data_IF_219992830967
#
_entry.id   IF_219992830967
#
_cell.length_a   1.000
_cell.length_b   1.000
_cell.length_c   1.000
_cell.angle_alpha   90.00
_cell.angle_beta   90.00
_cell.angle_gamma   90.00
#
_symmetry.space_group_name_H-M   'P 1'
#
loop_
_entity.id
_entity.type
_entity.pdbx_description
1 polymer ?
#
# COMPACT_ATOMS: atom_id res chain seq x y z
N UNK A 1 -23.33 -8.17 -2.92
CA UNK A 1 -22.53 -9.32 -3.78
C UNK A 1 -21.55 -7.70 -3.91
N UNK A 2 -20.59 -8.05 -3.22
CA UNK A 2 -18.70 -7.79 -3.31
C UNK A 2 -19.11 -7.78 -4.93
N UNK A 3 -17.80 -6.35 -5.46
CA UNK A 3 -17.21 -6.65 -6.40
C UNK A 3 -16.65 -7.61 -6.55
N UNK A 4 -15.72 -8.27 -5.60
CA UNK A 4 -14.63 -9.27 -5.72
C UNK A 4 -15.76 -10.67 -6.02
N UNK A 5 -17.17 -10.80 -5.53
CA UNK A 5 -17.81 -11.93 -6.23
C UNK A 5 -18.55 -12.13 -7.50
N UNK A 6 -18.82 -10.90 -7.78
CA UNK A 6 -18.91 -10.30 -9.48
C UNK A 6 -17.76 -11.04 -10.38
N UNK A 7 -16.62 -10.48 -9.72
CA UNK A 7 -15.40 -11.01 -10.76
C UNK A 7 -14.98 -12.57 -10.53
N UNK A 8 -15.39 -12.75 -9.45
CA UNK A 8 -14.88 -14.64 -9.42
C UNK A 8 -15.65 -15.51 -10.10
N UNK A 9 -16.91 -15.04 -10.37
CA UNK A 9 -17.84 -15.90 -11.67
C UNK A 9 -17.85 -15.50 -13.15
N UNK A 10 -16.40 -14.63 -13.68
CA UNK A 10 -16.45 -14.12 -14.98
C UNK A 10 -15.21 -14.14 -15.76
N UNK A 11 -14.88 -15.62 -16.01
CA UNK A 11 -13.62 -15.93 -16.88
C UNK A 11 -13.45 -14.97 -18.67
N UNK A 12 -14.89 -14.95 -18.66
CA UNK A 12 -14.59 -14.35 -20.48
C UNK A 12 -14.95 -12.73 -19.78
N UNK A 13 -16.12 -12.67 -18.87
CA UNK A 13 -16.87 -11.44 -18.65
C UNK A 13 -16.04 -10.39 -18.00
N UNK A 14 -14.50 -10.48 -17.41
CA UNK A 14 -13.80 -8.98 -17.00
C UNK A 14 -13.49 -7.84 -17.75
N UNK A 15 -13.74 -8.16 -19.13
CA UNK A 15 -13.50 -7.56 -20.25
C UNK A 15 -14.84 -6.76 -20.40
N UNK A 16 -16.04 -7.50 -20.19
CA UNK A 16 -17.29 -6.68 -20.53
C UNK A 16 -17.76 -5.67 -19.48
N UNK A 17 -17.24 -6.10 -18.10
CA UNK A 17 -17.46 -5.70 -16.95
C UNK A 17 -16.68 -4.04 -17.03
N UNK A 18 -15.46 -4.50 -17.18
CA UNK A 18 -14.77 -3.28 -17.05
C UNK A 18 -15.02 -2.08 -18.25
N UNK A 19 -15.47 -2.69 -19.51
CA UNK A 19 -15.98 -1.31 -20.49
C UNK A 19 -17.38 -1.23 -20.06
N UNK A 20 -18.11 -1.78 -20.04
CA UNK A 20 -19.82 -1.70 -19.61
C UNK A 20 -19.82 -1.17 -18.18
N UNK A 21 -19.61 -1.10 -17.55
CA UNK A 21 -19.42 -0.78 -15.96
C UNK A 21 -18.96 0.53 -16.08
N UNK A 22 -18.31 1.52 -16.38
CA UNK A 22 -17.28 2.53 -16.77
C UNK A 22 -16.41 2.01 -15.60
N UNK A 23 -15.39 1.57 -15.47
CA UNK A 23 -14.26 1.20 -14.77
C UNK A 23 -13.24 2.34 -15.24
N UNK A 24 -13.38 1.93 -16.99
CA UNK A 24 -12.41 2.45 -17.61
C UNK A 24 -12.53 3.90 -17.97
N UNK A 25 -10.92 4.73 -17.70
CA UNK A 25 -11.16 6.09 -17.98
C UNK A 25 -9.79 6.10 -18.15
N UNK A 26 -9.75 7.86 -18.51
CA UNK A 26 -8.26 7.93 -19.17
C UNK A 26 -7.76 8.72 -18.18
N UNK A 27 -5.85 8.50 -18.23
CA UNK A 27 -4.90 9.76 -17.49
C UNK A 27 -5.92 11.02 -17.56
N UNK A 28 -5.86 11.15 -16.32
CA UNK A 28 -6.04 12.67 -15.89
C UNK A 28 -5.99 13.50 -14.69
N UNK A 29 -6.10 14.14 -14.50
CA UNK A 29 -5.96 14.84 -13.26
C UNK A 29 -6.90 14.47 -11.73
N UNK A 30 -7.47 13.63 -12.06
CA UNK A 30 -8.64 12.87 -10.81
C UNK A 30 -7.70 11.88 -10.24
N UNK A 31 -6.39 11.17 -11.00
CA UNK A 31 -5.80 10.39 -10.22
C UNK A 31 -5.02 10.76 -9.06
N UNK A 32 -4.55 12.52 -8.97
CA UNK A 32 -3.96 12.78 -8.03
C UNK A 32 -5.26 13.71 -6.99
N UNK A 33 -6.34 12.80 -6.90
CA UNK A 33 -7.10 13.54 -5.71
C UNK A 33 -7.72 12.13 -5.02
N UNK A 34 -7.78 12.36 -3.83
CA UNK A 34 -7.86 11.42 -2.85
C UNK A 34 -9.53 11.68 -2.13
N UNK A 35 -10.36 10.83 -2.51
CA UNK A 35 -11.71 11.06 -2.19
C UNK A 35 -12.19 10.81 -1.12
N UNK A 36 -11.48 9.75 -0.32
CA UNK A 36 -12.16 9.03 1.30
C UNK A 36 -10.80 8.95 1.49
N UNK A 37 -10.96 7.87 2.90
CA UNK A 37 -10.18 7.35 3.66
C UNK A 37 -9.74 6.10 3.68
N UNK A 38 -9.90 5.38 3.09
CA UNK A 38 -9.94 4.11 2.60
C UNK A 38 -9.39 3.52 1.03
N UNK A 39 -8.61 4.54 0.14
CA UNK A 39 -8.84 4.50 -1.07
C UNK A 39 -7.07 4.24 -1.13
N UNK A 40 -6.95 3.55 -2.01
CA UNK A 40 -5.29 3.41 -2.69
C UNK A 40 -5.34 3.56 -3.95
N UNK A 41 -4.10 3.72 -4.34
CA UNK A 41 -3.63 4.20 -6.32
C UNK A 41 -2.27 2.79 -6.32
N UNK A 42 -2.79 2.10 -7.21
CA UNK A 42 -1.95 0.82 -7.50
C UNK A 42 -1.46 1.38 -8.73
N UNK A 43 -0.02 1.41 -8.79
CA UNK A 43 1.00 1.47 -9.89
C UNK A 43 1.71 0.58 -10.13
N UNK A 44 2.65 0.36 -11.41
CA UNK A 44 3.36 -0.48 -11.67
C UNK A 44 4.34 -0.03 -11.74
N UNK A 45 4.80 1.35 -11.79
CA UNK A 45 6.20 2.24 -12.11
C UNK A 45 6.33 2.77 -10.50
N UNK A 46 7.76 3.18 -10.57
CA UNK A 46 7.87 3.96 -9.48
C UNK A 46 8.39 5.30 -10.01
N UNK A 47 8.74 5.84 -11.16
CA UNK A 47 9.14 6.67 -11.23
C UNK A 47 8.34 7.18 -12.63
N UNK A 48 8.49 8.65 -13.28
CA UNK A 48 7.65 8.80 -14.20
C UNK A 48 6.24 9.63 -13.45
N UNK A 49 5.66 10.46 -14.13
CA UNK A 49 4.46 11.35 -14.04
C UNK A 49 3.94 10.27 -13.34
N UNK A 50 3.00 9.32 -13.49
CA UNK A 50 1.81 8.16 -12.70
C UNK A 50 2.55 7.30 -12.17
N UNK A 51 3.74 7.53 -11.93
CA UNK A 51 4.88 6.40 -11.05
C UNK A 51 4.47 6.81 -9.60
N UNK A 52 4.56 5.94 -8.52
CA UNK A 52 4.79 5.81 -7.14
C UNK A 52 5.15 6.91 -6.45
N UNK A 53 6.29 7.07 -6.84
CA UNK A 53 7.07 8.22 -6.19
C UNK A 53 6.11 9.55 -6.12
N UNK A 54 6.09 9.93 -7.44
CA UNK A 54 5.84 11.67 -7.89
C UNK A 54 3.98 11.43 -7.57
N UNK A 55 3.07 10.50 -7.27
CA UNK A 55 2.00 10.14 -6.84
C UNK A 55 1.82 10.41 -5.30
N UNK A 56 2.80 9.53 -4.66
CA UNK A 56 2.45 10.01 -3.49
C UNK A 56 3.14 11.28 -3.04
N UNK A 57 4.29 12.03 -3.59
CA UNK A 57 5.17 13.16 -3.17
C UNK A 57 3.47 14.18 -3.35
N UNK A 58 3.16 14.24 -5.13
CA UNK A 58 1.83 14.86 -5.29
C UNK A 58 0.66 15.21 -3.60
N UNK A 59 0.33 13.79 -3.40
CA UNK A 59 -1.05 13.94 -2.55
C UNK A 59 -0.80 14.42 -1.27
N UNK A 60 0.68 13.81 -0.75
CA UNK A 60 1.18 14.43 0.58
C UNK A 60 1.53 15.68 0.47
N UNK A 61 1.80 16.51 -0.67
CA UNK A 61 1.96 17.86 -0.21
C UNK A 61 0.50 18.89 -0.65
N UNK A 62 -0.67 17.91 -1.21
CA UNK A 62 -2.01 18.58 -0.61
C UNK A 62 -2.58 17.84 0.76
N UNK A 63 -1.95 17.49 1.24
CA UNK A 63 -1.75 17.21 3.06
C UNK A 63 -1.55 18.48 3.70
N UNK A 64 -2.77 19.15 4.12
CA UNK A 64 -2.67 20.06 4.79
C UNK A 64 -1.62 20.43 6.20
N UNK A 65 -1.66 18.97 6.47
CA UNK A 65 -0.87 19.18 7.76
C UNK A 65 0.16 19.43 7.37
N UNK A 66 1.67 20.03 8.39
CA UNK A 66 2.61 20.43 8.50
C UNK A 66 3.56 19.72 8.21
N UNK A 67 4.41 19.82 7.63
CA UNK A 67 5.37 18.19 7.59
C UNK A 67 6.70 18.49 8.87
N UNK A 68 7.10 17.09 8.63
CA UNK A 68 8.01 17.04 9.98
C UNK A 68 8.83 16.28 8.92
N UNK A 69 10.31 16.52 9.44
CA UNK A 69 11.41 15.87 8.14
C UNK A 69 12.35 14.82 9.31
N UNK A 70 12.28 14.11 8.51
CA UNK A 70 13.53 13.08 8.92
C UNK A 70 14.42 12.41 7.87
N UNK A 71 15.25 12.47 8.28
CA UNK A 71 16.51 12.44 7.04
C UNK A 71 16.18 13.05 5.75
N UNK A 72 16.20 12.42 4.62
CA UNK A 72 15.09 12.89 3.31
C UNK A 72 14.10 12.89 3.18
N UNK A 73 13.68 12.50 4.44
CA UNK A 73 11.74 11.71 4.24
C UNK A 73 10.97 13.03 4.99
N UNK A 74 9.89 12.85 4.39
CA UNK A 74 9.15 13.95 5.12
C UNK A 74 7.74 13.41 5.53
N UNK A 75 6.96 13.23 6.74
CA UNK A 75 5.86 12.80 7.30
C UNK A 75 4.97 13.93 7.61
N UNK A 76 3.77 13.70 7.82
CA UNK A 76 2.41 14.48 7.91
C UNK A 76 1.78 13.73 8.82
N UNK A 77 0.87 14.52 9.39
CA UNK A 77 -0.14 13.80 10.11
C UNK A 77 -1.20 13.39 8.93
N UNK A 78 -1.80 12.61 9.50
CA UNK A 78 -3.06 12.20 8.42
C UNK A 78 -2.53 11.11 6.90
N UNK A 79 -1.13 11.16 7.08
CA UNK A 79 -0.43 10.55 5.88
C UNK A 79 -0.82 8.74 6.31
N UNK A 80 -1.73 8.20 4.81
CA UNK A 80 -1.48 6.87 4.86
C UNK A 80 -0.10 5.80 4.55
N UNK A 81 -0.13 5.13 5.66
CA UNK A 81 1.53 4.32 5.71
C UNK A 81 0.80 2.72 5.37
N UNK A 82 1.65 1.99 5.45
CA UNK A 82 2.34 0.57 5.19
C UNK A 82 3.68 0.36 5.92
N UNK A 83 3.55 -0.40 6.60
CA UNK A 83 4.89 -1.23 7.31
C UNK A 83 5.47 -1.81 6.49
N UNK A 84 6.83 -1.75 6.28
CA UNK A 84 7.53 -2.25 5.50
C UNK A 84 8.42 -3.18 5.90
N UNK A 85 9.15 -2.57 6.97
CA UNK A 85 9.63 -3.68 8.03
C UNK A 85 9.59 -3.91 9.58
N UNK A 86 8.53 -4.97 9.16
CA UNK A 86 8.29 -5.64 10.42
C UNK A 86 8.61 -6.59 11.84
N UNK A 87 9.99 -6.68 11.19
CA UNK A 87 11.08 -7.61 12.14
C UNK A 87 10.95 -6.82 13.58
N UNK A 88 10.96 -5.49 13.63
CA UNK A 88 10.89 -4.76 15.10
C UNK A 88 9.72 -5.15 15.89
N UNK A 89 8.57 -5.69 15.32
CA UNK A 89 7.27 -5.48 16.05
C UNK A 89 6.72 -6.75 16.02
N UNK A 90 7.44 -7.85 15.37
CA UNK A 90 6.65 -9.44 15.23
C UNK A 90 6.42 -10.00 16.20
N UNK A 91 5.62 -10.73 16.78
CA UNK A 91 4.88 -10.73 15.32
C UNK A 91 2.92 -10.01 15.21
N UNK A 92 3.49 -8.64 15.85
CA UNK A 92 2.07 -8.50 16.15
C UNK A 92 1.49 -7.63 15.28
N UNK A 93 3.09 -6.82 14.50
CA UNK A 93 3.05 -6.07 13.73
C UNK A 93 3.60 -6.58 12.70
N UNK A 94 2.83 -6.68 10.77
CA UNK A 94 3.24 -7.49 9.79
C UNK A 94 3.45 -6.53 8.56
N UNK A 95 4.62 -6.71 7.72
CA UNK A 95 4.56 -5.84 6.40
C UNK A 95 3.48 -5.75 5.97
N UNK A 96 2.99 -4.95 5.24
CA UNK A 96 1.49 -4.16 4.80
C UNK A 96 0.67 -4.15 5.38
N UNK A 97 0.66 -4.17 6.58
CA UNK A 97 -0.48 -3.67 7.92
C UNK A 97 -0.54 -2.12 7.23
N UNK A 98 -1.88 -1.57 7.33
CA UNK A 98 -2.11 -0.47 6.95
C UNK A 98 -2.13 0.02 8.08
N UNK A 99 -1.83 1.78 8.26
CA UNK A 99 -2.27 3.00 9.67
C UNK A 99 -2.46 3.87 8.91
N UNK A 100 -2.25 4.96 9.75
CA UNK A 100 -2.35 6.46 9.03
C UNK A 100 -1.71 7.22 10.78
N UNK A 101 -0.97 8.28 10.22
CA UNK A 101 -0.06 9.14 11.03
C UNK A 101 -1.28 9.85 11.88
N UNK A 102 -1.37 9.49 13.38
CA UNK A 102 -1.96 10.44 14.07
C UNK A 102 -1.27 11.96 14.97
N UNK A 103 -0.28 11.14 15.35
CA UNK A 103 0.68 12.28 16.05
C UNK A 103 1.91 12.26 15.57
N UNK A 104 3.27 13.13 15.25
CA UNK A 104 4.43 13.24 14.87
C UNK A 104 4.99 14.05 16.09
N UNK A 105 5.80 13.57 17.00
CA UNK A 105 7.17 14.65 17.45
C UNK A 105 8.59 14.50 17.40
N UNK A 106 9.16 15.81 17.17
CA UNK A 106 10.25 15.33 17.38
C UNK A 106 11.08 16.26 18.59
N UNK A 107 11.79 15.08 18.94
CA UNK A 107 12.62 15.62 20.30
C UNK A 107 13.83 16.01 20.16
N UNK A 108 14.30 16.36 21.05
CA UNK A 108 15.59 17.27 21.47
C UNK A 108 16.05 17.23 22.62
N UNK A 109 16.86 15.73 22.78
CA UNK A 109 17.12 15.19 24.23
C UNK A 109 18.22 16.09 24.90
N UNK A 110 18.50 17.42 24.31
CA UNK A 110 19.67 18.07 24.99
C UNK A 110 21.28 17.53 24.59
N UNK A 111 21.31 16.21 24.35
CA UNK A 111 22.64 15.52 23.29
C UNK A 111 22.41 15.57 22.54
N UNK A 112 23.42 14.73 21.54
CA UNK A 112 23.33 14.70 20.12
C UNK A 112 22.58 14.31 19.40
N UNK A 113 21.33 13.36 20.40
CA UNK A 113 20.70 12.52 19.42
C UNK A 113 19.13 13.21 19.20
N UNK A 114 19.02 13.13 18.37
CA UNK A 114 17.21 12.93 17.80
C UNK A 114 16.83 12.02 17.80
N UNK A 115 15.29 12.25 18.24
CA UNK A 115 14.33 11.25 18.02
C UNK A 115 13.08 11.73 17.44
N UNK A 116 12.46 11.16 16.87
CA UNK A 116 11.38 11.11 16.34
C UNK A 116 10.25 9.94 16.61
N UNK A 117 9.03 10.65 17.35
CA UNK A 117 8.04 9.23 17.71
C UNK A 117 7.13 10.19 17.21
N UNK A 118 6.56 8.53 16.65
CA UNK A 118 5.13 8.30 15.67
C UNK A 118 4.12 7.47 16.76
N UNK A 119 2.91 8.04 16.29
CA UNK A 119 1.21 7.74 16.95
C UNK A 119 0.68 6.96 15.59
N UNK A 120 0.78 6.16 15.71
CA UNK A 120 -0.11 5.45 14.33
C UNK A 120 -1.19 4.30 14.82
N UNK A 121 -2.49 5.17 14.13
CA UNK A 121 -3.68 4.12 14.10
C UNK A 121 -3.63 3.46 12.72
N UNK A 122 -3.87 2.02 13.65
CA UNK A 122 -3.81 1.00 12.95
C UNK A 122 -5.28 0.64 12.43
N UNK A 123 -5.52 -0.50 11.06
CA UNK A 123 -6.42 -0.48 10.47
C UNK A 123 -7.46 -1.67 11.25
N UNK A 124 -6.92 -2.20 12.43
CA UNK A 124 -7.06 -3.20 13.31
C UNK A 124 -6.97 -3.15 14.96
N UNK A 125 -7.28 -3.84 15.89
CA UNK A 125 -7.52 -3.57 17.07
C UNK A 125 -6.57 -4.63 17.73
N UNK A 126 -5.48 -4.06 18.58
CA UNK A 126 -4.63 -5.37 18.73
C UNK A 126 -4.86 -5.51 20.49
N UNK A 127 -4.29 -6.77 20.77
CA UNK A 127 -5.22 -7.08 22.55
C UNK A 127 -3.93 -6.84 23.64
N UNK A 128 -4.22 -5.58 24.35
CA UNK A 128 -2.96 -5.37 25.80
C UNK A 128 -1.76 -6.94 25.67
N UNK A 129 -2.18 -7.93 25.66
CA UNK A 129 -1.39 -9.54 25.84
C UNK A 129 -0.54 -9.42 24.82
N UNK A 130 -0.80 -9.28 23.39
CA UNK A 130 0.01 -9.43 22.28
C UNK A 130 1.01 -7.92 22.28
N UNK A 131 0.22 -6.85 22.92
CA UNK A 131 0.93 -5.69 22.78
C UNK A 131 2.47 -5.25 23.79
N UNK A 132 2.36 -6.66 24.74
CA UNK A 132 3.09 -6.92 25.86
C UNK A 132 4.29 -7.40 25.32
N UNK A 133 5.81 -6.70 25.83
CA UNK A 133 6.96 -6.50 25.66
C UNK A 133 7.40 -6.56 23.89
N UNK A 134 6.47 -5.95 23.65
CA UNK A 134 6.80 -5.13 22.47
C UNK A 134 7.55 -3.82 22.42
N UNK A 135 8.43 -3.24 21.15
CA UNK A 135 9.12 -1.92 20.92
C UNK A 135 8.34 -1.04 20.69
N UNK A 136 6.56 -1.16 20.90
CA UNK A 136 5.99 0.20 21.22
C UNK A 136 4.83 -0.28 22.20
N UNK A 137 4.20 1.41 22.39
CA UNK A 137 3.31 1.62 23.45
C UNK A 137 1.90 1.07 22.76
N UNK A 138 1.15 0.98 23.46
CA UNK A 138 -0.32 0.49 22.64
C UNK A 138 -1.00 1.93 23.69
N UNK A 139 -1.69 2.96 22.63
CA UNK A 139 -2.37 3.99 23.99
C UNK A 139 -4.13 3.56 23.66
N UNK A 140 -4.78 4.94 23.98
CA UNK A 140 -6.20 4.31 23.83
C UNK A 140 -6.47 4.47 22.50
N UNK A 141 -7.95 3.47 22.07
CA UNK A 141 -7.92 3.55 20.78
C UNK A 141 -8.30 4.49 20.03
N UNK A 142 -8.78 4.58 19.14
CA UNK A 142 -9.45 6.20 18.17
C UNK A 142 -10.47 5.93 18.50
N UNK A 143 -11.17 7.10 17.27
CA UNK A 143 -12.70 7.44 18.14
C UNK A 143 -13.16 6.34 16.65
N UNK A 144 -12.73 5.67 16.02
CA UNK A 144 -13.23 4.64 15.23
C UNK A 144 -12.99 3.21 15.97
N UNK A 145 -12.65 3.13 17.13
CA UNK A 145 -11.94 1.79 17.75
C UNK A 145 -10.84 0.85 17.36
N UNK A 146 -10.02 1.26 16.43
CA UNK A 146 -8.99 0.87 15.96
C UNK A 146 -7.68 1.12 17.06
N UNK A 147 -6.71 0.40 17.30
CA UNK A 147 -5.52 0.80 17.69
C UNK A 147 -4.76 1.71 17.33
N UNK A 148 -4.46 2.40 18.64
CA UNK A 148 -2.95 3.23 18.07
C UNK A 148 -1.94 2.58 18.75
N UNK A 149 -0.65 2.81 18.41
CA UNK A 149 0.39 2.60 19.02
C UNK A 149 1.44 4.36 18.50
N UNK A 150 2.44 3.52 19.54
CA UNK A 150 3.63 4.96 19.66
C UNK A 150 4.91 4.12 19.90
N UNK A 151 5.72 4.43 18.94
CA UNK A 151 7.28 3.83 18.93
C UNK A 151 7.96 5.45 18.61
N UNK A 152 9.56 4.78 18.96
CA UNK A 152 10.31 6.26 18.88
C UNK A 152 11.38 5.65 17.70
N UNK A 153 11.61 6.28 16.89
CA UNK A 153 13.49 6.64 16.18
C UNK A 153 14.43 7.23 16.00
N UNK A 154 15.76 6.43 16.08
CA UNK A 154 16.81 7.32 16.97
C UNK A 154 17.40 7.78 15.87
N UNK A 155 18.04 8.68 15.55
CA UNK A 155 19.06 9.09 14.87
C UNK A 155 20.44 7.98 15.17
N UNK A 156 21.12 7.70 14.12
CA UNK A 156 22.04 7.15 14.30
C UNK A 156 23.28 7.78 14.50
N UNK A 157 24.42 8.31 15.29
CA UNK A 157 25.40 8.60 15.59
C UNK A 157 26.32 7.57 14.80
N UNK A 158 26.96 7.66 13.49
CA UNK A 158 28.09 7.02 13.25
C UNK A 158 29.31 7.04 14.17
N UNK A 159 28.97 5.87 15.23
CA UNK A 159 29.95 5.73 16.12
C UNK A 159 30.62 4.10 16.10
N UNK A 160 32.30 3.97 15.88
CA UNK A 160 32.85 3.09 15.46
C UNK A 160 32.24 1.86 16.50
N UNK A 161 30.95 1.72 17.22
CA UNK A 161 30.74 0.56 17.59
C UNK A 161 29.93 -0.44 17.67
N UNK A 162 30.54 -1.85 17.08
CA UNK A 162 30.20 -2.56 16.52
C UNK A 162 28.56 -3.68 17.16
N UNK A 163 28.70 -2.94 18.44
CA UNK A 163 27.17 -3.23 19.19
C UNK A 163 25.79 -2.58 19.43
N UNK A 164 25.89 -1.65 18.83
CA UNK A 164 24.58 -0.82 19.07
C UNK A 164 23.68 -1.47 18.10
N UNK A 165 22.20 -2.31 18.91
CA UNK A 165 21.06 -2.39 17.88
C UNK A 165 20.55 -1.03 17.26
N UNK A 166 20.75 -1.58 15.82
CA UNK A 166 20.24 -0.61 15.16
C UNK A 166 18.98 -0.45 14.35
N UNK A 167 17.93 -1.30 15.13
CA UNK A 167 16.76 -1.89 14.87
C UNK A 167 15.79 -0.71 14.40
N UNK A 168 16.03 0.36 15.78
CA UNK A 168 15.44 1.91 16.38
C UNK A 168 15.91 2.61 15.46
N UNK A 169 16.72 2.74 14.67
CA UNK A 169 16.68 3.58 13.66
C UNK A 169 16.41 4.01 12.18
N UNK A 170 15.64 3.08 11.80
CA UNK A 170 15.10 3.44 10.24
C UNK A 170 13.29 3.06 10.74
N UNK A 171 12.23 3.94 10.15
CA UNK A 171 11.26 4.07 10.19
C UNK A 171 11.13 2.82 9.57
N UNK A 172 9.87 1.97 10.17
CA UNK A 172 9.36 0.74 9.65
C UNK A 172 7.95 0.81 9.10
N UNK A 173 8.20 2.00 8.47
CA UNK A 173 6.90 1.71 7.46
C UNK A 173 7.18 3.11 6.40
N UNK A 174 5.93 3.26 5.44
CA UNK A 174 6.29 4.19 4.19
C UNK A 174 5.15 4.95 4.29
N UNK A 175 5.22 6.25 3.60
CA UNK A 175 3.94 6.50 3.22
C UNK A 175 3.09 5.83 2.07
N UNK A 176 1.76 5.85 2.22
CA UNK A 176 1.33 4.82 1.10
C UNK A 176 -0.49 5.87 0.48
N UNK A 177 0.28 6.66 -0.18
CA UNK A 177 -1.33 7.15 -1.05
C UNK A 177 -1.10 6.09 -2.37
N UNK A 178 -0.14 5.76 -2.80
CA UNK A 178 0.39 4.88 -4.20
C UNK A 178 1.33 3.66 -3.73
N UNK A 179 1.49 2.87 -4.27
CA UNK A 179 2.04 1.37 -4.24
C UNK A 179 1.65 0.61 -5.42
N UNK A 180 2.90 -0.25 -5.41
CA UNK A 180 3.04 -1.46 -6.08
C UNK A 180 1.80 -2.45 -5.84
N UNK A 181 1.15 -3.01 -6.99
CA UNK A 181 0.24 -3.82 -7.19
C UNK A 181 0.85 -5.19 -5.80
N UNK A 182 2.02 -5.38 -6.55
CA UNK A 182 2.55 -6.43 -5.19
C UNK A 182 2.71 -6.65 -3.82
N UNK A 183 2.79 -5.25 -3.54
CA UNK A 183 2.87 -4.50 -2.04
C UNK A 183 1.21 -4.90 -1.70
N UNK A 184 0.41 -4.79 -2.67
CA UNK A 184 -1.07 -4.43 -2.20
C UNK A 184 -1.89 -5.85 -2.06
N UNK A 185 -0.89 -6.80 -2.25
CA UNK A 185 -1.53 -8.19 -2.59
C UNK A 185 -1.63 -8.47 -0.84
N UNK A 186 -2.52 -9.56 -0.87
CA UNK A 186 -3.46 -9.62 0.42
C UNK A 186 -4.46 -8.49 1.16
N UNK A 187 -4.37 -7.49 0.21
CA UNK A 187 -4.35 -6.19 1.46
C UNK A 187 -6.03 -5.68 0.32
N UNK A 188 -7.09 -5.14 1.41
CA UNK A 188 -8.48 -4.89 0.44
C UNK A 188 -8.58 -3.63 0.75
N UNK A 189 -9.64 -2.59 -0.09
CA UNK A 189 -9.33 -1.03 0.00
C UNK A 189 -10.88 -0.57 -0.54
N UNK A 190 -11.98 0.23 -0.15
CA UNK A 190 -12.99 0.57 -0.07
C UNK A 190 -12.84 0.99 -1.41
N UNK A 191 -12.01 2.07 -1.75
CA UNK A 191 -11.91 2.54 -3.01
C UNK A 191 -10.48 1.85 -3.80
N UNK A 192 -10.15 1.74 -4.86
CA UNK A 192 -8.99 1.57 -5.43
C UNK A 192 -8.79 2.16 -7.06
N UNK A 193 -8.12 3.27 -7.32
CA UNK A 193 -7.20 3.63 -8.70
C UNK A 193 -6.26 2.38 -8.76
N UNK A 194 -6.70 1.89 -10.33
CA UNK A 194 -5.10 1.38 -11.27
C UNK A 194 -4.91 2.05 -11.86
N UNK A 195 -2.99 2.53 -12.18
CA UNK A 195 -2.90 3.56 -13.22
C UNK A 195 -1.92 2.48 -13.95
N UNK A 196 -1.74 2.28 -15.08
CA UNK A 196 -1.18 2.22 -15.84
C UNK A 196 -0.68 2.48 -16.80
N UNK A 197 0.21 2.63 -17.57
CA UNK A 197 0.87 3.52 -18.59
C UNK A 197 1.85 2.70 -19.25
N UNK A 198 2.03 3.23 -20.85
CA UNK A 198 3.13 2.67 -22.02
C UNK A 198 4.43 2.41 -21.64
N UNK A 199 4.96 3.35 -20.32
CA UNK A 199 6.17 2.71 -20.15
C UNK A 199 6.49 1.95 -18.89
N UNK A 200 5.56 0.73 -18.95
CA UNK A 200 6.19 -0.42 -17.60
C UNK A 200 6.68 -1.67 -19.09
N UNK A 201 7.79 -2.38 -19.58
CA UNK A 201 8.31 -3.02 -19.89
C UNK A 201 7.66 -4.35 -19.51
N UNK A 202 7.05 -4.26 -18.69
CA UNK A 202 6.66 -5.53 -18.28
C UNK A 202 5.15 -5.95 -19.19
N UNK A 203 5.19 -6.88 -19.29
CA UNK A 203 3.72 -7.46 -19.68
C UNK A 203 2.72 -7.10 -18.32
N UNK A 204 1.79 -6.89 -18.39
CA UNK A 204 0.75 -6.97 -17.48
C UNK A 204 0.21 -8.42 -17.42
N UNK A 205 0.61 -9.79 -16.25
CA UNK A 205 -0.27 -10.79 -16.87
C UNK A 205 -1.68 -10.39 -16.32
N UNK A 206 -2.27 -11.56 -16.88
CA UNK A 206 -3.64 -11.85 -16.45
C UNK A 206 -3.96 -11.79 -14.42
N UNK A 207 -2.72 -12.46 -14.10
CA UNK A 207 -2.59 -12.50 -12.72
C UNK A 207 -2.23 -11.56 -11.74
N UNK A 208 -1.41 -10.36 -12.61
CA UNK A 208 -1.42 -9.26 -12.00
C UNK A 208 -2.68 -7.98 -12.03
N UNK A 209 -2.76 -8.10 -12.87
CA UNK A 209 -4.15 -7.75 -13.44
C UNK A 209 -5.35 -7.77 -12.48
N UNK A 210 -5.76 -9.09 -12.55
CA UNK A 210 -6.35 -9.86 -11.52
C UNK A 210 -6.56 -9.58 -10.02
N UNK A 211 -5.06 -9.58 -9.23
CA UNK A 211 -4.49 -8.95 -8.05
C UNK A 211 -4.94 -7.61 -7.66
N UNK A 212 -4.62 -7.05 -9.11
CA UNK A 212 -5.48 -5.15 -8.93
C UNK A 212 -6.81 -5.29 -8.28
N UNK A 213 -7.62 -5.40 -9.44
CA UNK A 213 -8.95 -5.12 -9.71
C UNK A 213 -9.41 -5.87 -8.21
N UNK A 214 -9.28 -7.29 -7.75
CA UNK A 214 -9.95 -7.55 -6.83
C UNK A 214 -9.25 -7.14 -5.50
N UNK A 215 -8.28 -5.97 -5.27
CA UNK A 215 -8.53 -4.89 -4.40
C UNK A 215 -8.94 -4.25 -3.76
N UNK A 216 -10.27 -4.43 -4.48
CA UNK A 216 -11.67 -3.36 -4.38
C UNK A 216 -12.57 -4.11 -4.31
N UNK A 217 -12.68 -3.14 -3.03
CA UNK A 217 -14.52 -4.00 -2.29
C UNK A 217 -16.09 -3.11 -2.47
N UNK A 218 -15.52 -1.75 -3.02
CA UNK A 218 -16.80 -0.60 -3.43
C UNK A 218 -16.20 -0.34 -4.59
N UNK A 219 -15.27 0.38 -5.09
CA UNK A 219 -15.09 1.14 -5.90
C UNK A 219 -13.59 0.94 -7.10
N UNK A 220 -13.68 0.83 -7.87
CA UNK A 220 -12.69 0.55 -9.16
C UNK A 220 -12.69 1.61 -9.93
N UNK A 221 -11.19 2.42 -10.54
CA UNK A 221 -11.20 2.98 -11.71
C UNK A 221 -9.94 2.76 -11.91
N UNK A 222 -10.43 2.35 -13.27
CA UNK A 222 -9.10 1.86 -13.86
C UNK A 222 -7.96 3.14 -15.25
N UNK A 223 -6.85 3.76 -14.90
CA UNK A 223 -6.70 5.09 -15.45
C UNK A 223 -5.74 4.52 -16.48
N UNK A 224 -5.79 4.58 -18.05
CA UNK A 224 -4.95 3.97 -18.76
C UNK A 224 -5.10 4.77 -20.41
N UNK A 225 -4.05 4.15 -21.04
CA UNK A 225 -4.23 5.47 -22.90
C UNK A 225 -5.35 4.05 -23.57
N UNK A 226 -5.78 4.25 -24.45
CA UNK A 226 -6.67 3.12 -25.17
C UNK A 226 -5.24 2.01 -25.53
N UNK A 227 -4.24 2.62 -26.27
CA UNK A 227 -3.12 1.81 -26.71
C UNK A 227 -3.19 0.61 -25.50
N UNK A 228 -3.12 1.14 -24.22
CA UNK A 228 -2.93 -0.28 -22.99
C UNK A 228 -3.88 -0.63 -22.93
N UNK A 229 -5.08 0.21 -22.79
CA UNK A 229 -5.83 -0.89 -22.86
C UNK A 229 -6.82 -1.52 -23.55
N UNK A 230 -6.21 -1.96 -24.41
CA UNK A 230 -6.62 -2.87 -26.05
C UNK A 230 -4.89 -3.76 -25.96
N UNK A 231 -3.72 -3.12 -25.17
CA UNK A 231 -2.92 -4.65 -25.11
C UNK A 231 -2.97 -5.05 -23.78
N UNK A 232 -3.45 -4.83 -22.92
CA UNK A 232 -3.77 -5.38 -21.75
C UNK A 232 -5.41 -6.35 -22.02
N UNK A 233 -5.98 -5.84 -22.52
CA UNK A 233 -6.98 -6.85 -23.02
C UNK A 233 -6.61 -7.88 -23.62
N UNK A 234 -6.20 -7.50 -24.81
CA UNK A 234 -6.14 -8.92 -25.88
C UNK A 234 -4.66 -9.70 -25.40
N UNK A 235 -4.00 -9.56 -24.09
CA UNK A 235 -3.18 -10.14 -23.67
C UNK A 235 -3.90 -11.00 -22.41
N UNK A 236 -5.23 -10.67 -22.13
CA UNK A 236 -5.98 -11.75 -21.00
C UNK A 236 -6.39 -12.96 -21.85
N UNK A 237 -5.00 -13.90 -22.48
CA UNK A 237 -5.96 -15.12 -22.90
C UNK A 237 -6.36 -15.65 -21.78
N UNK A 238 -7.30 -16.62 -21.89
CA UNK A 238 -7.94 -17.46 -20.85
C UNK A 238 -6.70 -18.57 -20.47
N UNK A 239 -6.28 -18.62 -19.44
CA UNK A 239 -5.51 -19.56 -18.94
C UNK A 239 -5.82 -21.18 -19.33
N UNK A 240 -5.12 -21.68 -20.61
CA UNK A 240 -5.41 -22.75 -20.98
C UNK A 240 -5.52 -24.28 -19.64
N UNK A 241 -6.48 -24.22 -19.22
CA UNK A 241 -6.59 -25.03 -18.16
C UNK A 241 -5.63 -27.00 -18.71
N UNK A 242 -6.12 -27.13 -20.15
CA UNK A 242 -5.58 -28.29 -20.63
C UNK A 242 -4.51 -28.52 -20.52
N UNK A 243 -3.26 -27.55 -20.09
CA UNK A 243 -1.93 -27.70 -19.23
C UNK A 243 -1.75 -28.25 -18.12
N UNK A 244 -2.80 -27.88 -17.04
CA UNK A 244 -2.68 -28.49 -15.96
C UNK A 244 -3.26 -29.71 -15.73
N UNK A 245 -4.55 -29.92 -16.58
CA UNK A 245 -5.18 -31.44 -16.20
C UNK A 245 -3.82 -32.59 -16.90
N UNK A 246 -2.88 -32.14 -17.65
CA UNK A 246 -1.86 -32.83 -18.75
C UNK A 246 -0.88 -33.02 -17.45
N UNK A 247 -0.74 -32.24 -16.93
CA UNK A 247 0.28 -32.28 -15.25
C UNK A 247 -0.13 -33.18 -14.45
N UNK A 248 -1.69 -33.32 -14.50
CA UNK A 248 -1.95 -34.50 -13.22
C UNK A 248 -2.04 -35.71 -13.71
N UNK A 249 -2.42 -35.66 -14.95
CA UNK A 249 -2.92 -36.89 -15.66
C UNK A 249 -1.17 -37.74 -15.64
N UNK A 250 0.02 -36.42 -15.47
CA UNK A 250 1.22 -37.28 -15.75
C UNK A 250 1.51 -37.95 -14.24
N UNK A 251 1.06 -37.16 -13.00
CA UNK A 251 1.30 -37.48 -11.63
C UNK A 251 0.02 -38.71 -11.53
N UNK A 252 -0.71 -38.97 -11.64
CA UNK A 252 -1.60 -39.89 -11.22
C UNK A 252 -2.77 -39.76 -10.55
N UNK A 253 -3.01 -38.51 -10.66
CA UNK A 253 -4.22 -37.72 -9.69
C UNK A 253 -5.22 -37.25 -10.59
#
# INVERSE_FOLDING_TARGET
LTLWSRVREMDETILELITKQGYSTRLDASIFSTAENDEIILCLNYDGLYGINNINRFLQENNPNPPVTWGILQYKIDDPILFNESERFAPVIYNNMKGRIVAIERRHNGTADEEIQFDIELDTVINEIDAWGQEFELLENSPAGNSVIRFVVKKTKSVDDDDEDTSNTVVPFQVAYAVSIHKAQGLEYRSVKIVITDEVDEMISHSIFYTAITRARERLKIYWTPEVENKVLSNMVPMDRKKDVGILRKFGL
#
